data_IF_420948552893
#
_entry.id   IF_420948552893
#
_cell.length_a   1.000
_cell.length_b   1.000
_cell.length_c   1.000
_cell.angle_alpha   90.00
_cell.angle_beta   90.00
_cell.angle_gamma   90.00
#
_symmetry.space_group_name_H-M   'P 1'
#
loop_
_entity.id
_entity.type
_entity.pdbx_description
1 polymer ?
#
# COMPACT_ATOMS: atom_id res chain seq x y z
N UNK A 1 37.37 -13.67 1.53
CA UNK A 1 36.44 -13.11 0.50
C UNK A 1 37.27 -12.67 -1.06
N UNK A 2 36.96 -13.22 -1.93
CA UNK A 2 37.61 -12.49 -2.67
C UNK A 2 37.33 -11.25 -3.37
N UNK A 3 38.54 -10.45 -3.89
CA UNK A 3 38.65 -9.29 -3.97
C UNK A 3 37.52 -8.38 -5.09
N UNK A 4 36.74 -9.52 -6.17
CA UNK A 4 35.82 -9.02 -6.90
C UNK A 4 34.79 -9.73 -6.25
N UNK A 5 33.95 -10.35 -5.46
CA UNK A 5 33.34 -10.43 -4.52
C UNK A 5 32.69 -9.32 -3.66
N UNK A 6 34.32 -8.65 -3.24
CA UNK A 6 34.01 -7.70 -2.31
C UNK A 6 33.81 -6.14 -2.92
N UNK A 7 33.70 -6.33 -4.29
CA UNK A 7 33.67 -4.97 -5.19
C UNK A 7 32.10 -4.88 -5.50
N UNK A 8 31.88 -6.51 -5.82
CA UNK A 8 30.12 -6.49 -6.29
C UNK A 8 29.40 -6.50 -4.63
N UNK A 9 29.84 -6.79 -3.86
CA UNK A 9 28.97 -6.79 -2.44
C UNK A 9 29.23 -4.88 -1.89
N UNK A 10 29.89 -4.21 -1.97
CA UNK A 10 30.17 -2.95 -1.96
C UNK A 10 29.31 -1.71 -2.96
N UNK A 11 28.92 -3.29 -4.09
CA UNK A 11 28.08 -2.54 -5.46
C UNK A 11 26.70 -2.53 -5.21
N UNK A 12 26.43 -3.55 -4.97
CA UNK A 12 25.02 -4.02 -4.26
C UNK A 12 24.69 -2.93 -3.26
N UNK A 13 25.72 -3.04 -2.29
CA UNK A 13 25.04 -2.42 -0.68
C UNK A 13 24.93 -0.71 -1.28
N UNK A 14 25.79 -0.55 -1.88
CA UNK A 14 25.46 1.37 -2.00
C UNK A 14 23.89 1.26 -2.70
N UNK A 15 23.76 0.46 -3.88
CA UNK A 15 22.33 0.54 -4.70
C UNK A 15 21.42 -0.09 -3.25
N UNK A 16 21.12 -1.08 -2.62
CA UNK A 16 20.03 -0.78 -1.44
C UNK A 16 20.20 0.39 -0.85
N UNK A 17 21.92 1.09 -0.72
CA UNK A 17 21.11 2.00 0.06
C UNK A 17 20.99 3.56 -0.64
N UNK A 18 20.70 3.20 -1.86
CA UNK A 18 20.31 4.79 -2.72
C UNK A 18 21.53 5.13 -2.91
N UNK A 19 22.63 5.09 -2.54
CA UNK A 19 23.80 5.52 -2.89
C UNK A 19 24.47 5.05 -4.42
N UNK A 20 23.60 5.90 -5.19
CA UNK A 20 23.78 5.04 -6.89
C UNK A 20 25.01 5.77 -7.30
N UNK A 21 25.18 6.90 -7.31
CA UNK A 21 26.27 7.98 -7.36
C UNK A 21 27.87 6.96 -7.10
N UNK A 22 27.57 6.60 -5.57
CA UNK A 22 28.58 6.26 -5.21
C UNK A 22 28.93 4.57 -5.70
N UNK A 23 27.96 3.33 -5.93
CA UNK A 23 27.74 2.78 -6.36
C UNK A 23 28.44 2.71 -8.45
N UNK A 24 28.06 4.26 -8.94
CA UNK A 24 28.94 4.15 -9.80
C UNK A 24 30.27 4.29 -9.86
N UNK A 25 30.42 4.98 -8.94
CA UNK A 25 32.17 5.40 -8.60
C UNK A 25 33.09 4.33 -8.59
N UNK A 26 32.63 3.29 -7.22
CA UNK A 26 33.31 1.86 -7.27
C UNK A 26 33.36 1.01 -8.53
N UNK A 27 32.10 0.81 -9.87
CA UNK A 27 32.62 0.24 -10.95
C UNK A 27 33.34 1.28 -11.38
N UNK A 28 33.26 2.53 -11.84
CA UNK A 28 34.12 3.28 -12.85
C UNK A 28 35.77 3.11 -12.28
N UNK A 29 35.61 3.17 -11.07
CA UNK A 29 37.24 2.85 -10.09
C UNK A 29 37.69 1.53 -10.37
N UNK A 30 37.15 0.57 -10.65
CA UNK A 30 37.36 -0.97 -10.81
C UNK A 30 37.81 -0.88 -12.45
N UNK A 31 36.63 -0.30 -13.39
CA UNK A 31 37.27 -0.18 -15.00
C UNK A 31 38.60 0.43 -15.14
N UNK A 32 39.17 1.25 -14.73
CA UNK A 32 40.16 2.37 -14.48
C UNK A 32 41.18 1.43 -14.26
N UNK A 33 41.33 0.86 -12.64
CA UNK A 33 42.36 0.05 -12.49
C UNK A 33 42.61 -1.51 -13.57
N UNK A 34 41.64 -1.64 -13.86
CA UNK A 34 41.29 -2.63 -14.97
C UNK A 34 41.59 -2.21 -16.34
N UNK A 35 41.63 -1.17 -16.79
CA UNK A 35 42.02 -0.74 -18.48
C UNK A 35 42.84 -1.48 -19.28
N UNK A 36 42.16 -2.64 -19.90
CA UNK A 36 42.81 -3.75 -20.86
C UNK A 36 42.31 -5.40 -20.83
N UNK A 37 41.70 -5.13 -19.84
CA UNK A 37 41.69 -6.84 -19.90
C UNK A 37 39.77 -7.26 -20.47
N UNK A 38 39.88 -7.36 -21.41
CA UNK A 38 38.94 -8.13 -22.28
C UNK A 38 38.77 -9.46 -21.78
N UNK A 39 37.45 -9.56 -20.55
CA UNK A 39 37.64 -10.75 -20.32
C UNK A 39 35.58 -10.27 -19.39
N UNK A 40 35.12 -11.58 -19.13
CA UNK A 40 33.63 -11.87 -18.65
C UNK A 40 33.60 -10.69 -17.50
N UNK A 41 34.22 -10.59 -16.42
CA UNK A 41 34.14 -9.61 -15.62
C UNK A 41 34.27 -8.15 -15.76
N UNK A 42 35.07 -7.78 -17.18
CA UNK A 42 35.17 -6.12 -17.49
C UNK A 42 33.56 -5.99 -18.61
N UNK A 43 33.26 -7.25 -18.78
CA UNK A 43 31.55 -6.89 -19.60
C UNK A 43 30.70 -6.97 -18.24
N UNK A 44 30.70 -7.57 -17.06
CA UNK A 44 29.87 -8.06 -15.98
C UNK A 44 29.97 -6.02 -15.70
N UNK A 45 31.08 -5.12 -15.44
CA UNK A 45 31.31 -4.25 -14.56
C UNK A 45 30.68 -3.02 -15.86
N UNK A 46 30.72 -3.40 -16.68
CA UNK A 46 29.89 -2.34 -17.87
C UNK A 46 28.72 -2.57 -18.21
N UNK A 47 27.74 -3.23 -17.57
CA UNK A 47 26.40 -3.71 -17.30
C UNK A 47 25.84 -2.83 -15.77
N UNK A 48 26.85 -2.84 -14.53
CA UNK A 48 26.45 -2.29 -13.57
C UNK A 48 25.83 -0.81 -13.33
N UNK A 49 26.88 -0.05 -13.76
CA UNK A 49 26.45 1.59 -14.06
C UNK A 49 25.01 1.63 -14.74
N UNK A 50 24.57 0.63 -15.86
CA UNK A 50 23.26 1.00 -16.31
C UNK A 50 22.31 0.55 -15.00
N UNK A 51 22.16 -0.83 -14.58
CA UNK A 51 21.74 -0.97 -13.26
C UNK A 51 21.57 -0.18 -12.28
N UNK A 52 22.69 0.18 -11.73
CA UNK A 52 22.45 1.57 -10.67
C UNK A 52 21.10 2.69 -11.17
N UNK A 53 21.34 2.99 -12.40
CA UNK A 53 20.54 4.24 -12.92
C UNK A 53 19.25 3.86 -12.72
N UNK A 54 18.96 2.32 -13.10
CA UNK A 54 17.33 1.55 -13.73
C UNK A 54 17.13 1.48 -11.75
N UNK A 55 18.15 0.73 -11.15
CA UNK A 55 17.50 1.05 -9.52
C UNK A 55 16.71 2.17 -9.17
N UNK A 56 17.31 3.33 -8.82
CA UNK A 56 17.19 4.37 -9.13
C UNK A 56 15.82 5.10 -10.15
N UNK A 57 15.62 4.76 -10.83
CA UNK A 57 14.79 5.24 -11.34
C UNK A 57 13.19 4.01 -11.25
N UNK A 58 13.34 3.01 -10.80
CA UNK A 58 12.59 2.52 -10.57
C UNK A 58 12.11 2.94 -9.17
N UNK A 59 12.78 3.22 -8.06
CA UNK A 59 12.37 3.37 -6.66
C UNK A 59 11.47 5.17 -7.15
N UNK A 60 11.86 5.57 -7.59
CA UNK A 60 10.84 7.06 -8.64
C UNK A 60 9.94 6.72 -9.06
N UNK A 61 9.76 5.54 -9.21
CA UNK A 61 8.38 5.13 -9.69
C UNK A 61 8.26 5.84 -11.41
N UNK A 62 9.53 5.58 -11.81
CA UNK A 62 9.71 6.19 -13.14
C UNK A 62 9.26 4.76 -14.58
N UNK A 63 8.41 4.24 -14.43
CA UNK A 63 7.53 2.62 -14.95
C UNK A 63 6.37 4.38 -14.93
N UNK A 64 5.98 4.55 -13.63
CA UNK A 64 4.62 5.38 -14.04
C UNK A 64 4.47 6.50 -13.86
N UNK A 65 5.28 7.46 -13.78
CA UNK A 65 5.85 8.60 -14.99
C UNK A 65 5.41 8.56 -16.04
N UNK A 66 4.43 9.28 -16.89
CA UNK A 66 4.37 9.57 -18.02
C UNK A 66 5.23 10.96 -18.37
N UNK A 67 6.08 10.49 -18.94
CA UNK A 67 7.35 11.87 -19.90
C UNK A 67 6.38 11.83 -20.54
N UNK A 68 5.81 13.56 -20.74
CA UNK A 68 5.07 13.70 -22.58
C UNK A 68 5.62 12.84 -23.58
N UNK A 69 5.08 11.92 -24.52
CA UNK A 69 5.24 11.43 -25.17
C UNK A 69 5.07 12.49 -26.51
N UNK A 70 6.53 13.52 -26.25
CA UNK A 70 7.25 14.30 -27.83
C UNK A 70 7.17 13.59 -29.11
N UNK A 71 6.49 13.68 -29.72
CA UNK A 71 6.78 13.11 -31.20
C UNK A 71 8.26 12.39 -31.43
N UNK A 72 8.13 11.10 -31.44
CA UNK A 72 9.28 10.49 -31.98
C UNK A 72 10.49 9.76 -31.17
N UNK A 73 10.22 9.89 -29.73
CA UNK A 73 11.03 8.88 -29.12
C UNK A 73 10.81 7.55 -28.91
N UNK A 74 11.70 6.65 -29.49
CA UNK A 74 11.36 5.02 -28.94
C UNK A 74 10.97 5.01 -27.56
N UNK A 75 10.38 4.14 -27.32
CA UNK A 75 9.42 3.75 -26.34
C UNK A 75 11.10 3.27 -25.10
N UNK A 76 11.69 4.01 -24.13
CA UNK A 76 12.32 3.81 -23.24
C UNK A 76 12.00 3.47 -22.26
N UNK A 77 10.60 2.68 -22.09
CA UNK A 77 10.03 2.18 -20.73
C UNK A 77 11.09 1.57 -20.07
N UNK A 78 11.13 1.81 -18.36
CA UNK A 78 12.27 0.88 -17.44
C UNK A 78 11.73 -0.34 -17.75
N UNK A 79 10.73 -0.60 -18.08
CA UNK A 79 10.45 -1.96 -18.29
C UNK A 79 11.74 -2.60 -19.38
N UNK A 80 12.03 -1.99 -20.73
CA UNK A 80 12.52 -1.69 -21.77
C UNK A 80 13.70 -2.19 -21.14
N UNK A 81 14.44 -1.68 -20.43
CA UNK A 81 15.62 -0.75 -19.87
C UNK A 81 16.23 -2.55 -18.84
N UNK A 82 15.60 -2.93 -18.13
CA UNK A 82 15.29 -3.92 -17.71
C UNK A 82 15.44 -5.44 -17.92
N UNK A 83 14.32 -5.23 -19.29
CA UNK A 83 14.58 -6.40 -20.08
C UNK A 83 16.34 -6.39 -21.34
N UNK A 84 16.38 -5.50 -21.26
CA UNK A 84 17.78 -4.90 -22.34
C UNK A 84 19.22 -5.66 -21.24
N UNK A 85 18.96 -4.95 -19.81
CA UNK A 85 20.16 -5.53 -19.26
C UNK A 85 19.99 -6.93 -18.54
N UNK A 86 18.55 -7.59 -18.61
CA UNK A 86 18.47 -8.85 -18.58
C UNK A 86 19.03 -9.28 -19.64
N UNK A 87 18.98 -9.43 -20.67
CA UNK A 87 19.71 -10.03 -21.96
C UNK A 87 21.28 -10.10 -22.02
N UNK A 88 21.73 -8.65 -21.88
CA UNK A 88 23.32 -8.29 -21.30
C UNK A 88 23.37 -9.04 -20.31
N UNK A 89 22.91 -9.31 -19.47
CA UNK A 89 23.84 -10.14 -18.49
C UNK A 89 23.61 -11.69 -18.62
N UNK A 90 22.72 -12.26 -19.22
CA UNK A 90 23.03 -13.37 -19.65
C UNK A 90 23.94 -13.51 -20.94
N UNK A 91 24.60 -12.91 -21.54
CA UNK A 91 25.59 -12.94 -22.35
C UNK A 91 26.62 -13.39 -21.47
N UNK A 92 26.84 -12.02 -20.70
CA UNK A 92 28.05 -12.23 -19.91
C UNK A 92 28.21 -13.29 -18.80
N UNK A 93 27.18 -14.50 -18.47
CA UNK A 93 26.87 -15.53 -18.31
C UNK A 93 27.50 -16.55 -19.38
N UNK A 94 27.16 -16.69 -20.47
CA UNK A 94 27.83 -17.53 -21.57
C UNK A 94 28.88 -17.07 -21.72
N UNK A 95 29.37 -15.46 -21.57
CA UNK A 95 31.03 -15.90 -22.05
C UNK A 95 31.64 -16.14 -20.56
N UNK A 96 31.24 -16.24 -19.67
CA UNK A 96 31.76 -16.15 -18.07
C UNK A 96 31.36 -18.21 -18.28
N UNK A 97 31.64 -19.05 -18.76
CA UNK A 97 31.29 -20.49 -18.34
C UNK A 97 32.34 -20.86 -17.59
N UNK A 98 33.76 -20.40 -17.99
CA UNK A 98 34.85 -20.65 -17.26
C UNK A 98 35.03 -19.94 -15.72
N UNK A 99 34.78 -19.11 -15.87
CA UNK A 99 34.60 -18.12 -14.34
C UNK A 99 33.23 -19.11 -13.64
N UNK A 100 33.24 -19.35 -12.28
CA UNK A 100 32.12 -19.75 -11.88
C UNK A 100 31.50 -18.74 -10.85
N UNK A 101 32.13 -17.86 -10.60
CA UNK A 101 31.90 -16.55 -10.08
C UNK A 101 31.25 -15.64 -10.57
N UNK A 102 31.07 -14.64 -11.80
CA UNK A 102 30.95 -13.88 -12.85
C UNK A 102 29.80 -14.82 -13.47
N UNK A 103 29.65 -15.85 -13.45
CA UNK A 103 28.65 -16.46 -14.70
C UNK A 103 27.89 -16.69 -13.37
N UNK A 104 27.53 -17.57 -12.10
CA UNK A 104 26.81 -17.09 -11.21
C UNK A 104 26.02 -15.85 -10.89
N UNK A 105 27.04 -15.02 -10.64
CA UNK A 105 26.33 -13.53 -10.48
C UNK A 105 25.54 -13.22 -11.51
N UNK A 106 25.80 -13.12 -12.39
CA UNK A 106 25.32 -12.65 -13.74
C UNK A 106 23.69 -13.37 -13.90
N UNK A 107 23.61 -15.05 -13.97
CA UNK A 107 22.62 -15.84 -13.63
C UNK A 107 21.83 -15.30 -13.04
N UNK A 108 22.05 -14.93 -11.41
CA UNK A 108 21.16 -14.32 -9.99
C UNK A 108 20.63 -13.14 -10.59
N UNK A 109 21.73 -12.00 -11.17
CA UNK A 109 21.17 -10.37 -11.62
C UNK A 109 20.01 -10.84 -12.55
N UNK A 110 20.63 -12.12 -13.27
CA UNK A 110 18.87 -11.78 -14.64
C UNK A 110 17.68 -12.44 -13.84
N UNK A 111 17.65 -13.30 -12.52
CA UNK A 111 16.44 -13.50 -11.86
C UNK A 111 16.29 -12.00 -11.16
N UNK A 112 16.86 -11.82 -10.24
CA UNK A 112 16.77 -10.48 -9.57
C UNK A 112 15.96 -9.43 -10.71
N UNK A 113 16.81 -9.17 -12.32
CA UNK A 113 15.75 -8.31 -12.96
C UNK A 113 14.61 -8.67 -13.23
N UNK A 114 14.11 -10.53 -13.42
CA UNK A 114 12.85 -10.68 -13.25
C UNK A 114 11.84 -10.43 -12.83
N UNK A 115 12.54 -10.22 -11.37
CA UNK A 115 11.87 -10.00 -10.10
C UNK A 115 11.32 -8.40 -10.28
N UNK A 116 12.18 -7.52 -10.38
CA UNK A 116 11.93 -6.40 -10.95
C UNK A 116 10.82 -6.15 -11.66
N UNK A 117 11.04 -6.52 -12.77
CA UNK A 117 9.66 -6.60 -13.62
C UNK A 117 8.59 -7.02 -13.46
N UNK A 118 8.53 -8.28 -12.59
CA UNK A 118 7.02 -8.72 -12.20
C UNK A 118 6.51 -7.10 -11.02
N UNK A 119 7.35 -7.11 -10.60
CA UNK A 119 6.99 -5.77 -9.15
C UNK A 119 6.16 -4.76 -9.97
N UNK A 120 7.33 -3.96 -11.28
CA UNK A 120 6.68 -3.20 -12.15
C UNK A 120 5.15 -3.36 -12.36
N UNK A 121 4.95 -4.63 -12.91
CA UNK A 121 3.24 -5.11 -13.59
C UNK A 121 2.34 -5.57 -12.36
N UNK A 122 3.03 -5.35 -11.28
CA UNK A 122 2.42 -5.60 -9.98
C UNK A 122 1.88 -4.02 -9.59
N UNK A 123 2.75 -3.25 -9.79
CA UNK A 123 2.15 -2.15 -9.37
C UNK A 123 1.58 -1.17 -10.47
N UNK A 124 1.85 -1.49 -11.53
CA UNK A 124 1.24 -1.12 -13.09
C UNK A 124 -0.81 -1.41 -12.72
N UNK A 125 -0.77 -2.96 -12.24
CA UNK A 125 -1.92 -3.50 -11.96
C UNK A 125 -2.76 -2.95 -10.74
N UNK A 126 -1.67 -2.51 -9.72
CA UNK A 126 -2.09 -1.82 -8.54
C UNK A 126 -3.14 -0.45 -8.95
N UNK A 127 -2.36 0.19 -9.65
CA UNK A 127 -2.99 1.38 -10.35
C UNK A 127 -3.87 1.40 -11.35
N UNK A 128 -4.10 0.60 -11.72
CA UNK A 128 -5.02 0.12 -12.31
C UNK A 128 -6.68 0.27 -12.16
N UNK A 129 -6.13 -0.43 -10.75
CA UNK A 129 -7.49 -0.97 -9.89
C UNK A 129 -8.00 -0.20 -8.47
N UNK A 130 -7.14 0.90 -8.80
CA UNK A 130 -6.95 2.00 -7.77
C UNK A 130 -8.17 3.31 -8.56
N UNK A 131 -8.32 2.93 -10.08
CA UNK A 131 -9.05 3.39 -10.95
C UNK A 131 -10.29 3.08 -11.18
N UNK A 132 -10.76 1.78 -10.31
CA UNK A 132 -11.89 0.82 -10.32
C UNK A 132 -12.39 1.27 -9.11
N UNK A 133 -13.94 0.64 -9.24
CA UNK A 133 -15.23 0.74 -8.34
C UNK A 133 -14.73 0.60 -6.81
N UNK A 134 -14.35 -0.96 -7.00
CA UNK A 134 -13.61 -1.51 -5.90
C UNK A 134 -12.69 -2.78 -6.29
N UNK A 135 -11.59 -2.23 -5.07
CA UNK A 135 -10.26 -2.92 -5.30
C UNK A 135 -10.28 -4.59 -4.31
N UNK A 136 -10.41 -5.73 -5.04
CA UNK A 136 -9.88 -6.78 -4.63
C UNK A 136 -8.70 -7.16 -4.38
N UNK A 137 -8.79 -6.82 -2.75
CA UNK A 137 -7.59 -6.74 -2.20
C UNK A 137 -6.77 -8.10 -1.97
N UNK A 138 -8.05 -9.48 -1.71
CA UNK A 138 -7.21 -10.99 -2.04
C UNK A 138 -6.68 -11.05 -2.84
N UNK A 139 -7.05 -10.35 -4.48
CA UNK A 139 -6.89 -10.97 -5.93
C UNK A 139 -4.95 -10.32 -5.62
N UNK A 140 -4.74 -8.68 -5.45
CA UNK A 140 -3.40 -8.40 -5.35
C UNK A 140 -3.03 -8.86 -4.17
N UNK A 141 -3.18 -9.75 -3.04
CA UNK A 141 -2.08 -9.99 -2.08
C UNK A 141 -1.81 -11.45 -3.09
N UNK A 142 -2.72 -12.56 -3.23
CA UNK A 142 -2.27 -13.66 -3.73
C UNK A 142 -0.97 -13.48 -4.98
N UNK A 143 -1.06 -12.29 -5.77
CA UNK A 143 -0.11 -12.10 -6.75
C UNK A 143 1.30 -11.18 -6.01
N UNK A 144 1.10 -10.91 -4.82
CA UNK A 144 2.69 -10.53 -4.24
C UNK A 144 2.96 -11.62 -3.19
N UNK A 145 2.43 -12.29 -2.91
CA UNK A 145 2.78 -13.86 -2.32
C UNK A 145 3.42 -14.71 -3.12
N UNK A 146 2.68 -14.44 -4.19
CA UNK A 146 3.02 -15.43 -5.46
C UNK A 146 4.51 -15.28 -6.14
N UNK A 147 4.62 -13.73 -5.61
CA UNK A 147 6.00 -13.07 -6.30
C UNK A 147 7.39 -13.21 -5.30
N UNK A 148 7.13 -12.93 -4.43
CA UNK A 148 7.55 -13.11 -3.47
C UNK A 148 8.38 -14.45 -2.76
N UNK A 149 7.38 -15.37 -2.54
CA UNK A 149 7.78 -17.21 -2.75
C UNK A 149 8.79 -17.47 -3.68
N UNK A 150 8.22 -17.09 -4.28
CA UNK A 150 8.99 -17.61 -6.05
C UNK A 150 10.26 -17.33 -6.30
N UNK A 151 10.31 -15.72 -6.15
CA UNK A 151 11.95 -15.30 -6.00
C UNK A 151 12.73 -15.24 -4.59
N UNK A 152 12.09 -16.07 -3.59
CA UNK A 152 12.58 -16.09 -2.09
C UNK A 152 13.58 -16.61 -1.89
N UNK A 153 14.24 -17.37 -3.20
CA UNK A 153 15.29 -18.16 -3.12
C UNK A 153 16.35 -18.23 -4.31
N UNK A 154 15.69 -16.84 -5.57
CA UNK A 154 16.39 -17.16 -6.94
C UNK A 154 17.83 -16.68 -6.74
N UNK A 155 18.27 -15.76 -5.72
CA UNK A 155 19.54 -14.39 -5.85
C UNK A 155 19.97 -14.89 -5.22
N UNK A 156 20.06 -15.73 -4.15
CA UNK A 156 21.30 -16.33 -2.90
C UNK A 156 22.83 -15.71 -2.87
N UNK A 157 23.47 -15.38 -3.70
CA UNK A 157 24.54 -14.78 -3.84
C UNK A 157 24.85 -13.95 -3.03
N UNK A 158 26.05 -13.94 -2.46
CA UNK A 158 26.53 -13.52 -0.72
C UNK A 158 26.86 -11.96 -1.19
N UNK A 159 27.12 -11.34 -2.43
CA UNK A 159 27.50 -10.03 -3.24
C UNK A 159 25.90 -9.54 -3.12
N UNK A 160 24.66 -10.54 -3.47
CA UNK A 160 23.12 -9.76 -3.48
C UNK A 160 22.67 -9.69 -2.60
N UNK A 161 23.38 -9.80 -1.22
CA UNK A 161 22.75 -9.84 -0.04
C UNK A 161 21.82 -8.99 0.06
N UNK A 162 22.29 -7.70 -0.15
CA UNK A 162 21.94 -6.44 0.49
C UNK A 162 20.87 -6.09 -0.86
N UNK A 163 20.82 -6.21 -2.17
CA UNK A 163 19.44 -5.98 -2.87
C UNK A 163 18.62 -7.10 -2.53
N UNK A 164 18.70 -7.99 -2.37
CA UNK A 164 17.89 -9.55 -2.05
C UNK A 164 17.44 -9.03 -0.97
N UNK A 165 17.92 -8.12 0.50
CA UNK A 165 17.27 -7.74 1.42
C UNK A 165 16.15 -7.11 1.30
N UNK A 166 16.64 -6.05 0.37
CA UNK A 166 15.68 -4.97 -0.31
C UNK A 166 14.60 -5.16 -0.78
N UNK A 167 14.82 -5.86 -1.44
CA UNK A 167 13.61 -6.61 -2.46
C UNK A 167 12.71 -7.44 -1.19
N UNK A 168 13.05 -8.49 -0.63
CA UNK A 168 12.12 -8.79 0.42
C UNK A 168 11.87 -7.87 1.14
N UNK A 169 12.32 -7.13 1.97
CA UNK A 169 11.69 -5.90 2.69
C UNK A 169 10.27 -5.25 1.72
N UNK A 170 10.61 -4.96 0.30
CA UNK A 170 9.54 -4.10 -0.31
C UNK A 170 8.47 -4.96 -0.44
N UNK A 171 8.61 -6.40 -0.32
CA UNK A 171 7.45 -7.78 -0.98
C UNK A 171 6.72 -7.71 0.28
N UNK A 172 7.55 -8.16 1.37
CA UNK A 172 6.83 -8.11 3.17
C UNK A 172 6.05 -6.50 3.22
N UNK A 173 6.42 -5.90 3.36
CA UNK A 173 5.51 -4.86 3.23
C UNK A 173 4.06 -4.56 2.38
N UNK A 174 4.37 -4.79 1.21
CA UNK A 174 3.42 -4.87 0.07
C UNK A 174 2.38 -6.25 0.48
N UNK A 175 2.86 -7.36 0.84
CA UNK A 175 2.43 -8.81 1.85
C UNK A 175 1.61 -8.29 2.71
N UNK A 176 2.09 -7.49 4.13
CA UNK A 176 1.64 -7.38 5.19
C UNK A 176 0.34 -6.14 4.55
N UNK A 177 0.57 -4.90 4.41
CA UNK A 177 -0.26 -3.82 3.84
C UNK A 177 -1.70 -4.73 3.32
N UNK A 178 -1.37 -5.42 2.40
CA UNK A 178 -2.79 -5.84 1.44
C UNK A 178 -3.30 -6.92 2.07
N UNK A 179 -2.74 -7.83 3.17
CA UNK A 179 -3.10 -8.85 4.14
C UNK A 179 -4.26 -7.55 5.04
N UNK A 180 -3.12 -6.80 5.44
CA UNK A 180 -4.14 -5.83 6.41
C UNK A 180 -5.90 -5.68 5.85
N UNK A 181 -5.12 -5.17 5.02
CA UNK A 181 -6.57 -4.66 3.95
C UNK A 181 -7.90 -5.63 4.01
N UNK A 182 -7.24 -7.11 3.29
CA UNK A 182 -8.34 -7.80 3.66
C UNK A 182 -8.21 -8.58 5.37
N UNK A 183 -8.46 -8.53 6.01
CA UNK A 183 -8.40 -8.84 7.62
C UNK A 183 -9.78 -8.01 7.94
N UNK A 184 -9.24 -6.80 7.71
CA UNK A 184 -9.72 -5.24 7.89
C UNK A 184 -11.49 -5.42 7.33
N UNK A 185 -12.21 -6.15 6.27
CA UNK A 185 -13.20 -6.48 5.29
C UNK A 185 -13.83 -7.96 5.93
N UNK A 186 -13.16 -8.40 6.76
CA UNK A 186 -13.75 -9.41 7.88
C UNK A 186 -13.90 -9.00 8.88
N UNK A 187 -13.18 -8.22 9.55
CA UNK A 187 -13.39 -6.83 10.74
C UNK A 187 -12.38 -7.81 11.71
N UNK A 188 -11.76 -8.34 11.56
CA UNK A 188 -10.71 -9.14 12.28
C UNK A 188 -9.45 -8.49 12.93
N UNK A 189 -9.79 -8.14 14.25
CA UNK A 189 -8.96 -6.99 14.60
C UNK A 189 -7.59 -7.46 15.12
N UNK A 190 -7.11 -8.58 15.46
CA UNK A 190 -5.98 -9.01 15.71
C UNK A 190 -4.87 -9.27 14.89
N UNK A 191 -5.95 -10.21 13.57
CA UNK A 191 -4.89 -10.74 12.00
C UNK A 191 -4.43 -8.99 11.88
N UNK A 192 -5.61 -8.06 11.42
CA UNK A 192 -5.42 -6.70 11.18
C UNK A 192 -4.44 -5.98 11.16
N UNK A 193 -4.20 -6.19 13.20
CA UNK A 193 -3.27 -5.45 13.49
C UNK A 193 -1.54 -5.96 13.52
N UNK A 194 -1.63 -7.10 13.66
CA UNK A 194 -0.23 -7.72 13.30
C UNK A 194 0.27 -7.57 12.17
N UNK A 195 -0.64 -7.93 11.21
CA UNK A 195 -0.32 -7.44 9.60
C UNK A 195 0.19 -5.79 9.17
N UNK A 196 -0.71 -4.71 10.14
CA UNK A 196 -0.04 -3.62 10.10
C UNK A 196 1.26 -3.51 11.25
N UNK A 197 1.46 -4.16 12.12
CA UNK A 197 2.93 -4.18 13.06
C UNK A 197 3.72 -4.65 12.07
N UNK A 198 3.26 -5.60 11.30
CA UNK A 198 4.29 -6.49 10.77
C UNK A 198 4.91 -4.97 9.12
N UNK A 199 4.33 -4.54 8.65
CA UNK A 199 4.02 -3.79 7.37
C UNK A 199 5.40 -2.25 8.03
N UNK A 200 4.90 -1.84 9.31
CA UNK A 200 5.38 -0.79 10.25
C UNK A 200 6.89 -1.87 10.32
N UNK A 201 7.16 -2.03 10.93
CA UNK A 201 8.80 -2.93 11.36
C UNK A 201 9.35 -3.14 10.02
N UNK A 202 9.03 -3.39 9.30
CA UNK A 202 9.94 -3.70 7.90
C UNK A 202 9.54 -2.42 7.48
N UNK A 203 9.03 -2.02 7.42
CA UNK A 203 9.40 -0.62 7.06
C UNK A 203 9.97 0.52 7.38
N UNK A 204 9.96 0.43 9.21
CA UNK A 204 11.13 1.66 9.39
C UNK A 204 12.24 0.38 9.40
N UNK A 205 12.65 -0.64 9.34
CA UNK A 205 14.04 -1.67 8.87
C UNK A 205 14.59 -1.20 7.45
N UNK A 206 13.46 -0.67 6.15
CA UNK A 206 14.23 -0.44 5.20
C UNK A 206 14.25 1.00 5.51
N UNK A 207 13.61 1.97 6.30
CA UNK A 207 14.65 3.18 6.07
C UNK A 207 15.65 3.74 6.96
N UNK A 208 15.71 2.32 8.11
CA UNK A 208 17.16 2.90 8.79
C UNK A 208 18.36 2.84 7.66
N UNK A 209 17.83 1.57 6.46
CA UNK A 209 19.52 1.38 5.65
C UNK A 209 19.42 2.77 4.73
N UNK A 210 18.32 3.25 4.45
CA UNK A 210 18.12 4.46 3.51
C UNK A 210 18.49 5.90 4.71
N UNK A 211 19.57 5.73 5.73
CA UNK A 211 19.62 6.48 6.55
C UNK A 211 21.29 6.89 6.67
N UNK A 212 21.80 6.78 5.22
CA UNK A 212 23.26 6.60 5.21
C UNK A 212 23.78 8.06 5.69
N UNK A 213 24.21 8.27 6.60
CA UNK A 213 24.86 9.56 7.57
C UNK A 213 25.36 10.45 6.20
N UNK A 214 26.27 10.03 4.85
CA UNK A 214 26.84 11.03 3.76
C UNK A 214 26.13 12.54 3.89
N UNK A 215 24.93 12.00 3.33
CA UNK A 215 24.30 13.30 3.03
C UNK A 215 23.91 14.44 3.73
N UNK A 216 23.96 14.20 4.88
CA UNK A 216 23.16 14.92 5.78
C UNK A 216 24.37 16.06 6.29
N UNK A 217 26.15 16.05 5.81
CA UNK A 217 26.75 16.83 6.34
C UNK A 217 27.38 18.29 5.61
N UNK A 218 26.40 18.20 4.31
CA UNK A 218 26.99 19.12 3.54
C UNK A 218 25.80 20.56 3.51
N UNK A 219 25.22 20.95 4.29
CA UNK A 219 24.11 21.82 4.42
C UNK A 219 23.87 22.40 5.42
N UNK A 220 24.91 23.23 6.21
CA UNK A 220 24.42 24.38 7.12
C UNK A 220 23.48 25.21 6.54
N UNK A 221 23.11 25.57 5.43
CA UNK A 221 22.43 27.03 5.32
C UNK A 221 21.07 26.14 4.00
N UNK A 222 20.81 25.57 3.82
CA UNK A 222 19.34 24.91 2.74
C UNK A 222 17.93 24.34 3.84
N UNK A 223 18.25 25.49 4.72
CA UNK A 223 16.67 25.04 5.97
C UNK A 223 15.41 25.18 4.93
N UNK A 224 15.16 25.81 3.64
CA UNK A 224 14.22 26.87 3.11
C UNK A 224 13.57 26.18 1.98
N UNK A 225 14.73 24.61 1.30
CA UNK A 225 14.36 23.53 0.60
C UNK A 225 13.87 22.21 1.15
N UNK A 226 13.14 22.03 2.24
CA UNK A 226 13.09 20.68 2.30
C UNK A 226 11.80 19.88 1.18
N UNK A 227 12.81 19.66 -0.06
CA UNK A 227 12.13 18.43 -0.67
C UNK A 227 12.27 17.22 0.00
N UNK A 228 11.15 16.67 0.15
CA UNK A 228 11.48 15.03 1.36
C UNK A 228 12.13 14.45 0.18
N UNK A 229 13.57 13.91 0.74
CA UNK A 229 14.07 13.35 0.27
C UNK A 229 14.30 11.74 -0.32
N UNK A 230 12.94 11.06 0.76
CA UNK A 230 12.94 10.19 0.46
C UNK A 230 12.60 9.37 -1.17
N UNK A 231 12.62 8.24 -1.96
CA UNK A 231 12.39 7.65 -3.02
C UNK A 231 10.75 7.79 -2.77
N UNK A 232 10.18 8.21 -4.49
CA UNK A 232 8.69 8.17 -4.70
C UNK A 232 8.02 6.63 -4.20
N UNK A 233 8.63 5.89 -4.38
CA UNK A 233 8.06 4.34 -3.96
C UNK A 233 8.21 4.23 -2.51
N UNK A 234 8.66 4.44 -1.24
CA UNK A 234 8.99 4.58 -0.15
C UNK A 234 7.93 5.37 0.46
N UNK A 235 7.98 6.57 0.08
CA UNK A 235 6.87 7.83 0.47
C UNK A 235 5.58 7.55 0.13
N UNK A 236 5.54 6.40 -1.35
CA UNK A 236 3.80 6.28 -1.10
C UNK A 236 3.63 4.30 -0.33
N UNK A 237 4.91 3.76 -0.10
CA UNK A 237 4.16 2.77 1.03
C UNK A 237 3.76 3.27 2.49
N UNK A 238 4.76 4.33 2.72
CA UNK A 238 4.33 5.18 4.03
C UNK A 238 3.14 5.78 4.20
N UNK A 239 2.76 6.58 2.65
CA UNK A 239 1.06 6.65 2.90
C UNK A 239 0.26 5.58 2.64
N UNK A 240 0.37 4.01 1.96
CA UNK A 240 -0.17 3.46 2.27
C UNK A 240 -1.00 2.47 3.24
N UNK A 241 0.29 2.72 4.15
CA UNK A 241 0.50 2.50 5.74
C UNK A 241 -0.53 3.29 6.53
N UNK A 242 -0.03 4.89 6.00
CA UNK A 242 -0.47 5.71 7.26
C UNK A 242 -2.43 5.63 6.86
N UNK A 243 -2.58 5.09 5.92
CA UNK A 243 -4.76 5.31 4.99
C UNK A 243 -4.99 3.93 6.01
N UNK A 244 -4.39 3.25 5.78
CA UNK A 244 -4.57 1.42 6.67
C UNK A 244 -4.48 1.45 7.89
N UNK A 245 -3.64 2.23 8.77
CA UNK A 245 -4.40 2.72 9.93
C UNK A 245 -5.47 3.61 10.08
N UNK A 246 -5.43 4.61 9.21
CA UNK A 246 -6.57 5.34 9.78
C UNK A 246 -8.20 4.72 9.36
N UNK A 247 -8.27 3.29 8.58
CA UNK A 247 -9.46 2.65 8.12
C UNK A 247 -9.12 1.75 9.21
N UNK A 248 -8.17 1.28 10.12
CA UNK A 248 -8.03 0.39 11.38
C UNK A 248 -8.71 1.41 12.40
N UNK A 249 -8.18 2.16 12.86
CA UNK A 249 -8.47 3.31 13.68
C UNK A 249 -10.18 3.09 13.60
N UNK A 250 -10.31 3.30 12.48
CA UNK A 250 -11.96 3.95 12.48
C UNK A 250 -13.02 2.69 12.65
N UNK A 251 -12.55 1.21 12.30
CA UNK A 251 -13.32 0.10 12.23
C UNK A 251 -13.33 -0.65 13.51
N UNK A 252 -11.99 0.00 14.05
CA UNK A 252 -11.78 -0.87 15.44
C UNK A 252 -11.64 0.03 16.70
N UNK A 253 -12.38 1.51 16.22
CA UNK A 253 -12.28 2.78 17.23
C UNK A 253 -13.29 2.20 18.55
N UNK A 254 -14.32 1.93 18.93
CA UNK A 254 -14.77 0.90 20.07
C UNK A 254 -13.42 0.25 20.80
N UNK A 255 -12.97 -0.37 20.55
CA UNK A 255 -12.11 -1.76 20.64
C UNK A 255 -10.96 -0.50 21.69
N UNK A 256 -10.27 -0.31 20.47
CA UNK A 256 -9.36 1.01 20.72
C UNK A 256 -9.69 2.02 21.87
N UNK A 257 -10.71 2.68 22.10
CA UNK A 257 -11.13 3.57 23.00
C UNK A 257 -10.99 2.94 24.65
N UNK A 258 -11.29 1.70 24.37
CA UNK A 258 -11.69 0.70 25.41
C UNK A 258 -10.61 0.48 25.80
N UNK A 259 -9.18 0.17 25.34
CA UNK A 259 -7.71 -0.82 25.72
C UNK A 259 -7.13 0.55 25.17
N UNK A 260 -6.99 1.80 25.22
CA UNK A 260 -5.97 2.83 25.32
C UNK A 260 -6.45 3.98 25.91
N UNK A 261 -5.89 4.79 26.42
CA UNK A 261 -5.68 5.73 26.31
C UNK A 261 -6.22 7.26 25.74
N UNK A 262 -6.97 8.00 26.00
CA UNK A 262 -7.32 9.29 25.39
C UNK A 262 -5.97 10.18 24.90
N UNK A 263 -4.56 9.99 25.39
CA UNK A 263 -3.60 10.40 24.92
C UNK A 263 -3.19 9.45 23.70
N UNK A 264 -2.89 8.37 23.75
CA UNK A 264 -2.96 7.53 22.79
C UNK A 264 -3.69 7.59 21.72
N UNK A 265 -4.60 7.91 21.67
CA UNK A 265 -5.82 7.79 20.74
C UNK A 265 -6.04 9.83 19.95
N UNK A 266 -5.13 10.34 20.28
CA UNK A 266 -5.30 11.50 19.79
C UNK A 266 -3.68 11.63 19.33
N UNK A 267 -2.83 10.67 19.61
CA UNK A 267 -1.73 10.39 19.05
C UNK A 267 -1.53 9.54 18.01
N UNK A 268 -2.44 8.58 17.49
CA UNK A 268 -2.72 7.95 16.98
C UNK A 268 -3.40 8.61 15.46
N UNK A 269 -4.11 9.13 15.60
CA UNK A 269 -5.02 10.64 15.10
C UNK A 269 -4.04 11.65 14.45
N UNK A 270 -3.26 11.86 15.47
CA UNK A 270 -2.58 13.00 14.98
C UNK A 270 -1.20 13.37 14.26
N UNK A 271 -0.84 11.81 14.05
CA UNK A 271 0.12 11.65 13.10
C UNK A 271 -0.39 11.36 11.40
N UNK A 272 -1.69 10.87 11.41
CA UNK A 272 -2.19 10.82 10.27
C UNK A 272 -2.83 12.14 9.57
N UNK A 273 -2.38 12.15 7.87
CA UNK A 273 -3.24 13.04 7.35
C UNK A 273 -4.69 13.25 7.04
N UNK A 274 -4.90 11.81 7.47
CA UNK A 274 -6.72 11.24 7.39
C UNK A 274 -7.21 10.89 8.74
N UNK A 275 -7.56 11.90 9.08
CA UNK A 275 -8.71 10.98 10.50
C UNK A 275 -10.18 11.14 10.04
N UNK A 276 -10.63 9.85 9.82
CA UNK A 276 -11.58 9.95 9.55
C UNK A 276 -13.24 9.65 10.87
N UNK A 277 -12.45 9.44 11.71
CA UNK A 277 -13.53 9.55 12.70
C UNK A 277 -13.51 11.07 13.24
N UNK A 278 -12.47 11.95 12.99
CA UNK A 278 -12.92 13.43 13.72
C UNK A 278 -13.26 13.80 12.27
N UNK A 279 -13.44 13.43 11.17
CA UNK A 279 -14.38 14.11 10.05
C UNK A 279 -15.64 13.43 9.92
N UNK A 280 -15.80 12.79 10.38
CA UNK A 280 -17.40 11.96 11.08
C UNK A 280 -17.70 12.97 12.01
N UNK A 281 -17.26 13.10 13.39
CA UNK A 281 -17.62 14.14 14.01
C UNK A 281 -18.27 15.72 13.88
N UNK A 282 -16.90 15.97 12.99
CA UNK A 282 -17.02 17.56 12.26
C UNK A 282 -18.41 17.86 11.38
N UNK A 283 -18.52 16.41 10.77
CA UNK A 283 -19.76 16.30 10.02
C UNK A 283 -20.69 16.27 10.39
N UNK A 284 -20.86 15.40 11.78
CA UNK A 284 -22.21 15.47 12.78
C UNK A 284 -22.38 17.01 13.24
N UNK A 285 -21.17 17.59 13.32
CA UNK A 285 -21.25 18.73 14.00
C UNK A 285 -21.94 20.04 13.65
N UNK A 286 -21.25 19.72 12.20
CA UNK A 286 -21.94 20.99 11.00
C UNK A 286 -22.97 20.59 10.78
N UNK A 287 -23.87 19.63 10.97
CA UNK A 287 -25.45 19.20 10.51
C UNK A 287 -26.22 19.15 12.44
N UNK A 288 -25.30 19.39 13.48
CA UNK A 288 -26.15 19.12 14.45
C UNK A 288 -27.31 18.08 15.32
N UNK A 289 -28.09 18.76 15.07
CA UNK A 289 -29.39 18.10 15.71
C UNK A 289 -30.12 17.06 14.64
N UNK A 290 -30.19 17.79 13.35
CA UNK A 290 -30.50 17.14 12.38
C UNK A 290 -29.94 15.86 11.90
N UNK A 291 -28.74 15.68 12.12
CA UNK A 291 -28.00 14.42 11.27
C UNK A 291 -27.84 13.97 13.16
N UNK A 292 -28.81 12.40 13.64
CA UNK A 292 -28.72 11.79 14.13
C UNK A 292 -28.01 10.85 14.24
N UNK A 293 -26.89 9.93 13.20
CA UNK A 293 -25.80 9.44 13.90
C UNK A 293 -25.26 9.43 12.36
N UNK A 294 -24.13 9.06 12.20
CA UNK A 294 -22.94 8.53 11.05
C UNK A 294 -22.45 7.41 11.44
N UNK A 295 -22.49 6.37 11.10
CA UNK A 295 -22.36 4.67 11.73
C UNK A 295 -21.85 3.81 10.45
N UNK A 296 -20.78 3.07 10.76
CA UNK A 296 -20.28 2.02 9.97
C UNK A 296 -21.02 0.39 10.30
N UNK A 297 -21.98 -0.05 9.33
CA UNK A 297 -22.80 -1.46 9.64
C UNK A 297 -22.12 -2.50 8.96
N UNK A 298 -21.33 -3.30 10.13
CA UNK A 298 -21.06 -4.78 8.81
C UNK A 298 -22.38 -5.76 8.49
N UNK A 299 -21.82 -6.02 7.46
CA UNK A 299 -22.80 -7.35 7.26
C UNK A 299 -22.21 -8.66 7.45
N UNK A 300 -22.50 -9.45 8.32
CA UNK A 300 -22.01 -10.50 9.19
C UNK A 300 -22.86 -11.83 8.93
N UNK A 301 -23.49 -11.91 7.58
CA UNK A 301 -24.67 -12.84 7.22
C UNK A 301 -23.54 -14.03 6.48
N UNK A 302 -23.61 -14.92 7.05
CA UNK A 302 -22.65 -15.94 5.95
C UNK A 302 -20.83 -16.26 6.28
N UNK A 303 -20.66 -15.09 7.32
CA UNK A 303 -19.14 -15.51 8.13
C UNK A 303 -19.42 -16.47 9.60
N UNK A 304 -19.11 -17.60 8.87
CA UNK A 304 -18.81 -18.61 9.51
C UNK A 304 -17.66 -18.72 10.84
N UNK A 305 -17.05 -17.92 10.87
CA UNK A 305 -16.06 -17.33 11.68
C UNK A 305 -16.36 -16.08 12.69
N UNK A 306 -17.24 -15.20 12.13
CA UNK A 306 -17.43 -14.12 12.91
C UNK A 306 -17.75 -14.13 14.60
N UNK A 307 -17.20 -13.99 15.20
CA UNK A 307 -16.69 -13.85 16.87
C UNK A 307 -17.42 -12.44 17.15
N UNK A 308 -17.50 -11.46 16.31
CA UNK A 308 -17.61 -10.28 17.24
C UNK A 308 -16.31 -9.44 17.17
N UNK A 309 -16.48 -8.17 17.87
CA UNK A 309 -15.10 -7.23 17.65
C UNK A 309 -14.37 -7.62 18.63
N UNK A 310 -13.01 -7.61 17.91
CA UNK A 310 -12.04 -8.17 19.43
C UNK A 310 -11.37 -9.09 19.12
N UNK A 311 -10.84 -9.51 20.69
CA UNK A 311 -9.76 -11.12 20.64
C UNK A 311 -10.97 -11.58 21.23
N UNK A 312 -11.04 -12.57 20.25
CA UNK A 312 -11.64 -14.40 20.79
C UNK A 312 -10.49 -15.30 20.71
N UNK A 313 -10.44 -16.17 22.54
CA UNK A 313 -9.99 -17.17 21.78
C UNK A 313 -10.06 -17.89 21.16
N UNK A 314 -9.29 -19.00 20.52
CA UNK A 314 -9.56 -19.87 19.13
C UNK A 314 -10.54 -21.23 19.44
N UNK A 315 -10.34 -21.25 20.68
CA UNK A 315 -11.28 -22.32 21.03
C UNK A 315 -12.68 -22.09 21.39
N UNK A 316 -12.73 -21.15 21.36
CA UNK A 316 -14.51 -20.37 21.44
C UNK A 316 -14.89 -21.17 20.73
N UNK A 317 -16.10 -21.66 20.69
CA UNK A 317 -17.06 -21.80 19.96
C UNK A 317 -17.76 -20.55 19.53
N UNK A 318 -18.08 -20.81 17.84
CA UNK A 318 -18.84 -19.57 16.99
C UNK A 318 -19.58 -20.09 16.77
N UNK A 319 -21.16 -19.04 17.53
CA UNK A 319 -21.77 -19.34 16.98
C UNK A 319 -22.54 -18.05 15.76
N UNK A 320 -22.84 -18.48 14.66
CA UNK A 320 -23.50 -18.36 13.70
C UNK A 320 -24.44 -17.02 13.93
N UNK A 321 -24.10 -15.79 13.71
CA UNK A 321 -24.76 -14.57 14.04
C UNK A 321 -26.49 -14.77 13.26
N UNK A 322 -27.35 -14.30 14.61
CA UNK A 322 -28.85 -14.60 13.81
C UNK A 322 -29.57 -13.24 14.21
N UNK A 323 -30.38 -13.31 13.43
CA UNK A 323 -31.50 -11.79 13.02
C UNK A 323 -30.72 -10.60 12.86
N UNK A 324 -31.06 -9.81 14.31
CA UNK A 324 -30.10 -8.31 14.18
C UNK A 324 -28.58 -8.39 14.52
N UNK A 325 -28.24 -9.53 15.07
CA UNK A 325 -26.47 -9.77 15.16
C UNK A 325 -26.33 -9.89 13.72
N UNK A 326 -26.81 -10.21 12.50
CA UNK A 326 -25.87 -9.99 11.37
C UNK A 326 -25.46 -8.48 10.88
N UNK A 327 -26.14 -7.92 12.03
CA UNK A 327 -25.68 -6.00 10.85
C UNK A 327 -25.35 -5.56 12.36
N UNK A 328 -24.22 -5.65 12.84
CA UNK A 328 -23.44 -5.54 13.99
C UNK A 328 -23.09 -3.69 13.58
N UNK A 329 -23.17 -2.75 14.62
CA UNK A 329 -22.43 -1.42 14.53
C UNK A 329 -21.64 -1.32 14.70
N UNK A 330 -20.28 -1.48 13.52
CA UNK A 330 -19.14 -1.39 14.30
C UNK A 330 -18.51 -0.26 14.90
N UNK A 331 -18.80 1.23 14.37
CA UNK A 331 -18.78 2.44 14.55
C UNK A 331 -19.84 3.30 14.67
N UNK A 332 -20.38 4.58 15.67
CA UNK A 332 -21.33 5.56 15.56
C UNK A 332 -21.22 6.61 16.23
N UNK A 333 -21.10 7.81 15.20
CA UNK A 333 -21.15 8.66 16.28
C UNK A 333 -22.44 10.07 15.54
N UNK A 334 -23.46 10.48 16.65
CA UNK A 334 -23.24 10.21 18.40
C UNK A 334 -23.30 8.75 18.38
N UNK A 335 -23.40 8.39 19.65
CA UNK A 335 -23.43 7.01 20.41
C UNK A 335 -24.30 6.01 19.74
N UNK A 336 -24.79 4.72 19.67
CA UNK A 336 -25.67 4.18 18.78
C UNK A 336 -26.60 4.23 18.93
N UNK A 337 -27.72 4.38 17.77
CA UNK A 337 -29.26 4.72 18.24
C UNK A 337 -29.34 3.82 17.37
N UNK A 338 -30.11 3.00 18.52
CA UNK A 338 -30.95 1.43 18.40
C UNK A 338 -32.13 1.44 17.42
N UNK A 339 -32.80 2.79 17.64
CA UNK A 339 -34.02 3.07 17.24
C UNK A 339 -33.85 2.83 15.36
N UNK A 340 -32.86 3.50 14.72
CA UNK A 340 -32.83 3.32 13.57
C UNK A 340 -32.74 1.94 12.84
N UNK A 341 -31.84 1.21 13.77
CA UNK A 341 -31.36 -0.22 12.72
C UNK A 341 -32.22 -1.29 12.25
N UNK A 342 -33.69 -1.48 12.79
CA UNK A 342 -34.75 -1.82 11.90
C UNK A 342 -35.11 -1.41 10.73
N UNK A 343 -34.75 -0.58 10.03
CA UNK A 343 -35.19 0.16 9.04
C UNK A 343 -33.41 0.40 7.66
N UNK A 344 -32.40 0.47 8.78
CA UNK A 344 -30.96 0.43 8.15
C UNK A 344 -30.80 -1.09 7.64
N UNK A 345 -31.07 -1.88 8.41
CA UNK A 345 -30.82 -3.66 7.83
C UNK A 345 -31.61 -4.03 6.84
N UNK A 346 -33.30 -2.98 6.90
CA UNK A 346 -34.08 -3.53 5.83
C UNK A 346 -33.24 -3.11 4.51
N UNK A 347 -33.01 -1.88 4.43
CA UNK A 347 -32.10 -0.87 3.51
C UNK A 347 -31.19 -1.40 3.12
N UNK A 348 -30.57 -2.20 3.74
CA UNK A 348 -29.20 -2.91 3.18
C UNK A 348 -29.18 -4.00 2.59
N UNK A 349 -30.75 -4.96 2.95
CA UNK A 349 -30.87 -6.29 2.44
C UNK A 349 -32.04 -5.77 1.26
N UNK A 350 -32.60 -4.77 1.28
CA UNK A 350 -33.26 -4.22 -0.33
C UNK A 350 -32.26 -3.70 -1.23
N UNK A 351 -31.53 -3.14 -1.06
CA UNK A 351 -30.45 -2.33 -1.86
C UNK A 351 -29.53 -3.14 -1.58
N UNK A 352 -28.74 -4.33 -1.45
CA UNK A 352 -27.28 -4.55 -1.49
C UNK A 352 -27.01 -4.98 -2.50
N UNK A 353 -27.70 -5.26 -3.61
CA UNK A 353 -26.98 -5.27 -5.54
C UNK A 353 -27.04 -3.98 -5.94
N UNK A 354 -27.81 -2.74 -5.67
CA UNK A 354 -27.28 -1.17 -5.37
C UNK A 354 -26.07 -0.87 -4.83
N UNK A 355 -25.95 -1.27 -3.89
CA UNK A 355 -24.57 -1.03 -3.19
C UNK A 355 -23.80 -1.35 -3.22
N UNK A 356 -23.99 -2.97 -3.87
CA UNK A 356 -22.81 -3.43 -4.60
C UNK A 356 -21.94 -3.33 -6.02
N UNK A 357 -23.67 -2.82 -6.66
CA UNK A 357 -22.35 -1.94 -8.06
C UNK A 357 -21.87 -1.31 -7.80
N UNK A 358 -21.92 -0.29 -6.45
CA UNK A 358 -22.03 1.36 -6.37
C UNK A 358 -22.00 2.59 -7.39
N UNK A 359 -23.23 2.11 -8.05
CA UNK A 359 -23.53 2.78 -9.44
C UNK A 359 -24.77 3.75 -9.05
N UNK A 360 -25.44 3.74 -7.69
CA UNK A 360 -25.54 5.11 -7.11
C UNK A 360 -26.13 4.84 -5.50
N UNK A 361 -25.68 5.92 -5.13
CA UNK A 361 -25.93 6.33 -3.69
C UNK A 361 -27.29 6.28 -3.62
N UNK A 362 -27.54 5.24 -2.45
CA UNK A 362 -28.75 4.58 -2.07
C UNK A 362 -29.11 5.58 -1.18
N UNK A 363 -30.50 6.48 -1.30
CA UNK A 363 -30.91 7.70 -0.59
C UNK A 363 -32.19 7.00 -0.91
N UNK A 364 -32.98 6.98 0.81
CA UNK A 364 -34.37 6.17 1.01
C UNK A 364 -34.53 7.24 1.98
N UNK A 365 -36.05 7.94 2.04
CA UNK A 365 -36.70 8.53 3.03
C UNK A 365 -37.97 7.34 3.62
N UNK A 366 -37.79 7.65 5.00
CA UNK A 366 -38.85 6.33 5.06
C UNK A 366 -39.89 7.33 5.95
N UNK A 367 -41.45 6.90 5.44
CA UNK A 367 -42.61 7.88 5.77
C UNK A 367 -43.12 7.19 7.37
N UNK A 368 -42.09 6.54 7.83
CA UNK A 368 -42.67 5.54 9.02
C UNK A 368 -42.26 6.17 10.39
N UNK A 369 -40.99 6.37 10.34
CA UNK A 369 -40.17 7.30 10.89
C UNK A 369 -39.46 8.65 10.84
N UNK A 370 -40.33 8.82 9.24
CA UNK A 370 -39.62 10.58 9.00
C UNK A 370 -38.38 10.84 8.84
N UNK A 371 -37.14 9.81 8.63
CA UNK A 371 -36.22 9.64 8.80
C UNK A 371 -35.30 9.60 6.76
N UNK A 372 -34.25 9.93 7.04
CA UNK A 372 -33.73 10.15 5.56
C UNK A 372 -32.48 8.97 6.01
N UNK A 373 -32.32 8.18 4.73
CA UNK A 373 -30.68 7.31 5.07
C UNK A 373 -30.17 7.78 3.92
N UNK A 374 -29.00 7.84 4.00
CA UNK A 374 -28.27 8.01 3.01
C UNK A 374 -26.69 7.01 3.22
N UNK A 375 -26.77 6.02 2.38
CA UNK A 375 -26.07 4.82 2.59
C UNK A 375 -24.97 4.66 0.97
N UNK A 376 -23.93 4.03 1.76
CA UNK A 376 -22.62 3.49 0.56
C UNK A 376 -22.09 2.07 1.07
N UNK A 377 -21.36 1.27 0.23
CA UNK A 377 -20.51 0.62 0.47
C UNK A 377 -19.46 1.18 0.51
N UNK A 378 -18.37 0.48 1.79
CA UNK A 378 -17.09 0.97 1.85
C UNK A 378 -16.21 -0.18 1.34
N UNK A 379 -16.87 -1.43 1.97
CA UNK A 379 -16.38 -2.83 2.14
C UNK A 379 -17.07 -3.43 1.61
N UNK A 380 -17.00 -4.58 0.67
CA UNK A 380 -17.81 -5.89 0.24
C UNK A 380 -19.09 -5.93 1.29
N UNK A 381 -18.72 -5.83 2.68
CA UNK A 381 -19.81 -6.59 3.67
C UNK A 381 -19.60 -5.07 4.82
N UNK A 382 -19.11 -3.86 3.98
CA UNK A 382 -19.52 -2.77 5.22
C UNK A 382 -19.73 -1.31 4.33
N UNK A 383 -20.75 -0.95 5.21
CA UNK A 383 -21.68 0.27 4.82
C UNK A 383 -21.37 1.75 5.58
N UNK A 384 -20.88 2.39 4.90
CA UNK A 384 -21.64 3.82 5.92
C UNK A 384 -23.09 4.38 5.69
N UNK A 385 -23.64 4.18 6.93
CA UNK A 385 -24.50 5.13 7.20
C UNK A 385 -24.96 6.31 7.40
N UNK A 386 -25.71 7.44 6.85
CA UNK A 386 -25.91 8.58 7.32
C UNK A 386 -27.42 8.97 8.00
N UNK A 387 -28.00 8.70 9.15
CA UNK A 387 -29.68 8.89 9.42
C UNK A 387 -29.46 10.36 9.51
N UNK A 388 -30.64 11.42 9.00
CA UNK A 388 -31.28 12.61 9.56
C UNK A 388 -33.14 12.22 9.82
N UNK A 389 -32.77 12.79 10.82
CA UNK A 389 -34.33 13.12 11.41
C UNK A 389 -35.54 14.03 10.90
N UNK A 390 -35.39 13.80 9.33
CA UNK A 390 -36.13 14.71 8.59
C UNK A 390 -35.89 14.74 6.90
N UNK A 391 -36.53 14.83 5.75
CA UNK A 391 -36.66 15.07 4.86
C UNK A 391 -35.74 16.14 4.37
N UNK A 392 -34.42 15.16 3.53
CA UNK A 392 -33.57 16.65 2.71
C UNK A 392 -33.77 17.14 1.48
N UNK A 393 -33.73 18.17 1.63
CA UNK A 393 -33.72 19.02 -0.12
C UNK A 393 -32.61 18.62 -0.97
N UNK A 394 -32.92 18.88 -1.75
CA UNK A 394 -31.55 17.85 -3.21
C UNK A 394 -30.50 18.60 -2.99
N UNK A 395 -30.25 20.18 -2.66
CA UNK A 395 -28.82 20.34 -2.56
C UNK A 395 -28.58 19.98 -1.45
N UNK A 396 -28.82 19.88 -0.53
CA UNK A 396 -28.50 19.40 1.38
C UNK A 396 -28.20 18.09 0.78
N UNK A 397 -29.00 16.90 0.59
CA UNK A 397 -28.67 15.72 0.07
C UNK A 397 -27.22 15.51 -1.06
N UNK A 398 -27.01 16.31 -1.90
CA UNK A 398 -25.65 16.11 -2.74
C UNK A 398 -24.79 16.25 -1.79
N UNK A 399 -24.80 17.54 -0.89
CA UNK A 399 -23.45 17.98 -0.02
C UNK A 399 -23.07 16.40 0.82
N UNK A 400 -24.34 15.52 1.28
CA UNK A 400 -24.08 15.13 2.63
C UNK A 400 -23.21 13.66 1.21
N UNK A 401 -24.05 13.66 0.25
CA UNK A 401 -23.57 12.74 -0.58
C UNK A 401 -22.36 12.74 -1.18
N UNK A 402 -21.42 13.79 -1.27
CA UNK A 402 -20.12 14.24 -1.59
C UNK A 402 -19.26 13.67 -0.34
N UNK A 403 -19.73 14.01 0.57
CA UNK A 403 -19.24 13.63 2.17
C UNK A 403 -18.57 11.86 1.96
N UNK A 404 -19.57 11.39 1.83
CA UNK A 404 -19.67 9.90 2.06
C UNK A 404 -18.78 9.33 0.92
N UNK A 405 -18.85 10.11 -0.41
CA UNK A 405 -18.13 9.51 -1.42
C UNK A 405 -16.55 9.72 -1.16
N UNK A 406 -16.26 10.76 -0.39
CA UNK A 406 -14.91 11.72 -0.25
C UNK A 406 -14.44 10.20 0.86
N UNK A 407 -15.52 9.89 2.14
CA UNK A 407 -15.11 8.72 2.64
C UNK A 407 -14.77 7.32 2.33
N UNK A 408 -15.49 7.44 1.20
CA UNK A 408 -15.51 6.17 0.96
C UNK A 408 -14.06 6.33 0.29
N UNK A 409 -14.19 6.58 -0.81
CA UNK A 409 -12.80 6.80 -1.42
C UNK A 409 -11.79 7.06 -1.09
N UNK A 410 -11.40 6.95 0.03
CA UNK A 410 -10.44 7.22 1.25
C UNK A 410 -9.52 5.71 1.45
N UNK A 411 -11.26 5.49 2.74
CA UNK A 411 -11.31 4.29 3.10
C UNK A 411 -11.09 2.82 1.77
N UNK A 412 -11.68 2.87 0.59
CA UNK A 412 -11.51 2.00 -0.36
C UNK A 412 -9.96 2.21 -0.54
N UNK A 413 -8.73 2.53 -0.26
CA UNK A 413 -7.49 2.61 -0.70
C UNK A 413 -7.46 3.33 -2.09
N UNK A 414 -8.61 3.83 -2.98
CA UNK A 414 -8.64 4.44 -4.36
C UNK A 414 -7.71 5.09 -4.74
N UNK A 415 -7.06 6.26 -3.79
CA UNK A 415 -6.88 7.14 -3.62
C UNK A 415 -5.48 7.16 -3.75
N UNK A 416 -4.95 6.40 -2.58
CA UNK A 416 -3.68 6.14 -2.84
C UNK A 416 -3.11 5.14 -3.78
N UNK A 417 -3.93 4.57 -4.23
CA UNK A 417 -3.22 3.53 -5.72
C UNK A 417 -3.52 4.46 -6.75
N UNK A 418 -4.24 5.05 -6.84
CA UNK A 418 -4.41 6.43 -8.11
C UNK A 418 -2.95 7.13 -7.86
N UNK A 419 -2.31 7.58 -6.62
CA UNK A 419 -1.08 8.26 -6.44
C UNK A 419 -0.04 7.55 -7.12
N UNK A 420 -0.05 6.29 -7.30
CA UNK A 420 1.64 5.46 -7.29
C UNK A 420 1.78 6.26 -9.06
N UNK A 421 0.81 6.84 -9.65
CA UNK A 421 0.89 7.57 -10.86
C UNK A 421 0.88 9.11 -10.45
N UNK A 422 2.21 9.79 -10.39
CA UNK A 422 2.34 11.07 -9.90
C UNK A 422 1.51 11.97 -11.13
N UNK A 423 0.12 12.25 -11.07
CA UNK A 423 0.02 13.64 -12.01
C UNK A 423 1.23 14.45 -12.21
N UNK A 424 1.97 14.78 -13.28
CA UNK A 424 2.53 15.66 -14.12
C UNK A 424 1.69 16.87 -13.88
N UNK A 425 1.95 18.00 -12.27
CA UNK A 425 1.41 19.29 -12.37
C UNK A 425 1.72 20.23 -13.56
#
# INVERSE_FOLDING_TARGET
MDYEEEILSMFFTNVAQLCFDKAKEVVEKEREIKQGTSGPWGMLLTHLSPLATAERSYLDLGSMVTKNKGFLRKDNSLRSMYDTMRSDFRRVEECARNDRAVSTVSSQLCQFLSARIELIDFYEKMYQVGTSKHVRFEDMLNVIEDIADRFSLMFTHISLTSVKTAFNLECEILVNLLKAQVEMQSWHFLPSLMALHGANTRLSAWERTLQSKEVWKLGFSASFLKTNQQPMLVQWLVKFKNISVSKFSLYFHGILAQQTTAADMKFLSGKQAFDPYHRIQSFQKKYDAACTAVMLVLDARGLEDYCGPGYHHPNKPVEAPKDMECFPIMVSYPMKPPVHMPYVTKAIMEQSLALSSNEKRCHTFNLKDQCTYFMSSIDPRVFMVVVFDSKRAEREAQNVANFIQEMSLQLKCNKVFADLKPNSK
#
